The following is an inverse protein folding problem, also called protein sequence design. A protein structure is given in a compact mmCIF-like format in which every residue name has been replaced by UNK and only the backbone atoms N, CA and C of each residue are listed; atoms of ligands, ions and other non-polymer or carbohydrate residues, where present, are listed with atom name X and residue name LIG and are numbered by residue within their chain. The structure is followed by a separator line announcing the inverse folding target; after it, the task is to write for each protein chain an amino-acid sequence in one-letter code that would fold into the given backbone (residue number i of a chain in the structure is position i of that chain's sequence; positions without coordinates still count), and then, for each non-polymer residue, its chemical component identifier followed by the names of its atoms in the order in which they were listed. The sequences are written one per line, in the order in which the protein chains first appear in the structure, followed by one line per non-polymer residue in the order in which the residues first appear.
data_IF_912421122664
#
_entry.id   IF_912421122664
#
_cell.length_a   1.000
_cell.length_b   1.000
_cell.length_c   1.000
_cell.angle_alpha   90.00
_cell.angle_beta   90.00
_cell.angle_gamma   90.00
#
_symmetry.space_group_name_H-M   'P 1'
#
loop_
_entity.id
_entity.type
_entity.pdbx_description
1 polymer ?
#
# COMPACT_ATOMS: atom_id res chain seq x y z
N UNK A 1 -26.01 36.34 9.18
CA UNK A 1 -26.59 34.66 9.25
C UNK A 1 -27.37 34.51 9.45
N UNK A 2 -28.24 34.05 10.20
CA UNK A 2 -29.97 33.54 10.62
C UNK A 2 -30.64 34.10 9.50
N UNK A 3 -30.60 35.30 8.91
CA UNK A 3 -31.23 35.91 8.06
C UNK A 3 -31.67 34.98 6.64
N UNK A 4 -30.74 34.04 6.17
CA UNK A 4 -30.66 33.07 5.23
C UNK A 4 -31.01 31.44 5.34
N UNK A 5 -31.41 31.50 6.42
CA UNK A 5 -31.94 30.69 7.33
C UNK A 5 -33.42 29.70 7.05
N UNK A 6 -34.52 31.08 6.63
CA UNK A 6 -35.55 30.91 5.90
C UNK A 6 -35.59 30.14 4.80
N UNK A 7 -34.68 30.69 3.67
CA UNK A 7 -34.48 30.28 2.27
C UNK A 7 -34.01 29.19 2.17
N UNK A 8 -33.67 28.16 3.42
CA UNK A 8 -32.99 26.61 3.88
C UNK A 8 -34.10 25.96 4.49
N UNK A 9 -34.85 27.08 4.80
CA UNK A 9 -36.13 26.02 5.23
C UNK A 9 -35.63 25.38 7.15
N UNK A 10 -34.08 25.79 7.46
CA UNK A 10 -33.54 26.23 8.46
C UNK A 10 -34.90 26.35 9.50
N UNK A 11 -35.01 26.44 10.76
CA UNK A 11 -35.74 27.07 11.96
C UNK A 11 -35.13 27.09 13.02
N UNK A 12 -34.53 28.42 13.16
CA UNK A 12 -33.90 28.69 14.58
C UNK A 12 -34.47 28.79 15.77
N UNK A 13 -34.08 28.43 16.57
CA UNK A 13 -34.55 29.29 18.14
C UNK A 13 -34.06 30.22 19.13
N UNK A 14 -33.77 31.24 18.92
CA UNK A 14 -32.86 32.20 19.60
C UNK A 14 -32.91 32.03 21.18
N UNK A 15 -33.62 31.13 21.60
CA UNK A 15 -33.74 30.88 23.52
C UNK A 15 -32.74 29.68 23.50
N UNK A 16 -33.05 28.68 22.91
CA UNK A 16 -31.89 27.39 23.31
C UNK A 16 -31.14 27.08 22.08
N UNK A 17 -31.12 28.00 21.70
CA UNK A 17 -29.82 28.05 20.20
C UNK A 17 -30.21 26.60 19.41
N UNK A 18 -30.90 26.26 19.23
CA UNK A 18 -30.80 25.13 18.00
C UNK A 18 -31.90 25.40 17.16
N UNK A 19 -31.09 24.89 16.20
CA UNK A 19 -31.58 24.66 14.84
C UNK A 19 -31.87 23.47 14.72
N UNK A 20 -33.51 23.64 14.20
CA UNK A 20 -34.67 22.67 13.15
C UNK A 20 -33.97 22.12 11.74
N UNK A 21 -33.36 21.20 11.73
CA UNK A 21 -32.94 20.73 10.10
C UNK A 21 -34.53 20.31 9.36
N UNK A 22 -34.78 20.67 8.01
CA UNK A 22 -35.84 19.55 7.35
C UNK A 22 -35.37 18.27 7.38
N UNK A 23 -36.56 17.61 7.08
CA UNK A 23 -36.15 15.65 7.21
C UNK A 23 -35.35 15.65 5.76
N UNK A 24 -35.45 16.48 4.91
CA UNK A 24 -34.82 16.28 3.47
C UNK A 24 -33.65 16.64 3.24
N UNK A 25 -32.82 17.15 4.49
CA UNK A 25 -31.22 17.40 4.21
C UNK A 25 -30.67 16.95 5.54
N UNK A 26 -30.52 15.72 4.92
CA UNK A 26 -29.84 14.54 5.72
C UNK A 26 -28.09 14.82 6.33
N UNK A 27 -27.83 15.72 4.96
CA UNK A 27 -26.55 15.97 4.29
C UNK A 27 -26.09 17.01 5.56
N UNK A 28 -27.08 18.07 6.49
CA UNK A 28 -26.48 18.94 7.47
C UNK A 28 -26.22 18.09 9.06
N UNK A 29 -25.73 17.74 9.10
CA UNK A 29 -25.54 16.86 10.60
C UNK A 29 -24.78 17.94 11.54
N UNK A 30 -23.50 18.76 10.86
CA UNK A 30 -22.85 19.46 12.20
C UNK A 30 -23.30 21.05 11.80
N UNK A 31 -22.12 21.69 12.61
CA UNK A 31 -22.00 23.40 12.39
C UNK A 31 -20.98 23.69 11.23
N UNK A 32 -20.56 22.96 10.45
CA UNK A 32 -19.41 23.25 9.33
C UNK A 32 -20.41 22.93 8.68
N UNK A 33 -21.56 22.07 8.33
CA UNK A 33 -22.38 22.18 7.26
C UNK A 33 -23.45 23.36 7.18
N UNK A 34 -23.40 23.71 8.61
CA UNK A 34 -24.79 25.35 8.33
C UNK A 34 -24.02 26.15 8.13
N UNK A 35 -22.58 26.56 8.69
CA UNK A 35 -21.61 27.19 7.92
C UNK A 35 -21.25 27.18 6.66
N UNK A 36 -21.39 25.81 6.15
CA UNK A 36 -21.16 26.29 4.53
C UNK A 36 -22.19 26.68 3.71
N UNK A 37 -23.73 26.28 4.46
CA UNK A 37 -24.73 26.47 3.29
C UNK A 37 -24.86 28.61 3.69
N UNK A 38 -23.95 28.90 4.63
CA UNK A 38 -24.39 30.08 5.14
C UNK A 38 -23.28 30.74 4.28
N UNK A 39 -21.93 30.49 4.02
CA UNK A 39 -21.13 30.79 3.39
C UNK A 39 -21.71 30.83 1.64
N UNK A 40 -22.19 29.57 0.96
CA UNK A 40 -22.71 29.83 -0.65
C UNK A 40 -23.96 30.87 -0.65
N UNK A 41 -24.90 31.07 0.54
CA UNK A 41 -25.74 32.19 0.53
C UNK A 41 -25.45 33.85 0.57
N UNK A 42 -23.87 33.60 1.72
CA UNK A 42 -23.48 35.16 1.30
C UNK A 42 -22.26 35.20 0.18
N UNK A 43 -21.88 34.12 -0.14
CA UNK A 43 -21.03 34.26 -2.31
C UNK A 43 -19.71 34.06 -1.28
N UNK A 44 -19.57 33.08 -1.75
CA UNK A 44 -17.74 32.61 -1.94
C UNK A 44 -16.92 33.73 -2.15
N UNK A 45 -17.05 34.49 -3.59
CA UNK A 45 -16.10 35.47 -3.56
C UNK A 45 -16.20 36.99 -2.38
N UNK A 46 -17.33 36.99 -1.59
CA UNK A 46 -17.18 38.01 -0.64
C UNK A 46 -16.09 37.04 0.71
N UNK A 47 -15.67 36.29 0.66
CA UNK A 47 -14.66 35.75 1.81
C UNK A 47 -13.27 35.90 2.07
N UNK A 48 -13.00 36.60 2.57
CA UNK A 48 -11.65 36.98 2.05
C UNK A 48 -10.66 36.03 1.85
N UNK A 49 -9.59 35.64 1.52
CA UNK A 49 -8.38 35.02 1.14
C UNK A 49 -7.47 35.16 2.38
N UNK A 50 -7.71 34.14 2.86
CA UNK A 50 -6.31 34.38 4.64
C UNK A 50 -5.39 33.64 4.11
N UNK A 51 -4.18 33.60 4.32
CA UNK A 51 -2.82 32.49 4.80
C UNK A 51 -3.13 31.96 6.18
N UNK A 52 -2.97 30.37 6.01
CA UNK A 52 -2.68 29.58 7.33
C UNK A 52 -1.41 30.58 8.40
N UNK A 53 -1.37 30.46 9.43
CA UNK A 53 -0.91 30.71 10.44
C UNK A 53 -0.46 29.98 11.37
N UNK A 54 0.84 29.44 11.24
CA UNK A 54 1.26 28.31 12.21
C UNK A 54 2.67 28.16 12.61
N UNK A 55 3.41 27.34 13.38
CA UNK A 55 4.79 27.20 13.02
C UNK A 55 5.23 26.68 12.18
N UNK A 56 6.27 26.88 11.46
CA UNK A 56 7.49 26.47 10.37
C UNK A 56 7.70 25.52 10.64
N UNK A 57 7.80 24.21 10.47
CA UNK A 57 8.12 22.77 11.21
C UNK A 57 9.23 22.76 9.57
N UNK A 58 10.27 22.10 9.60
CA UNK A 58 10.97 21.47 8.28
C UNK A 58 10.07 20.60 8.08
N UNK A 59 9.93 20.00 6.80
CA UNK A 59 9.46 18.90 6.38
C UNK A 59 10.43 18.02 6.26
N UNK A 60 11.06 16.93 6.65
CA UNK A 60 11.37 15.35 6.37
C UNK A 60 10.88 14.20 6.15
N UNK A 61 11.43 13.57 5.65
CA UNK A 61 10.79 12.43 5.48
C UNK A 61 11.30 11.47 6.92
N UNK A 62 10.48 10.59 7.42
CA UNK A 62 10.72 9.78 8.49
C UNK A 62 11.76 9.14 8.28
N UNK A 63 12.33 8.04 9.23
CA UNK A 63 13.37 6.93 8.82
C UNK A 63 13.09 5.74 7.90
N UNK A 64 11.78 5.17 8.45
CA UNK A 64 11.01 4.42 7.37
C UNK A 64 10.73 4.74 5.88
N UNK A 65 10.28 6.23 6.12
CA UNK A 65 10.08 6.75 4.34
C UNK A 65 11.30 6.93 3.97
N UNK A 66 12.47 7.33 4.43
CA UNK A 66 13.32 7.20 3.58
C UNK A 66 14.27 6.05 2.98
N UNK A 67 14.14 4.65 3.69
CA UNK A 67 14.25 3.95 3.01
C UNK A 67 13.26 3.13 1.91
N UNK A 68 12.21 3.63 2.47
CA UNK A 68 11.32 3.07 1.54
C UNK A 68 11.92 3.74 0.40
N UNK A 69 12.13 5.19 -0.19
CA UNK A 69 12.53 5.94 -0.96
C UNK A 69 13.92 5.30 -1.67
N UNK A 70 14.79 4.95 -0.88
CA UNK A 70 16.12 4.70 -1.63
C UNK A 70 15.46 2.95 -2.50
N UNK A 71 14.94 2.32 -1.89
CA UNK A 71 14.51 1.00 -2.01
C UNK A 71 13.78 1.12 -3.70
N UNK A 72 13.22 1.93 -3.66
CA UNK A 72 12.43 2.73 -4.82
C UNK A 72 13.47 3.08 -5.94
N UNK A 73 14.38 4.17 -5.59
CA UNK A 73 15.27 4.26 -6.77
C UNK A 73 16.25 3.34 -6.65
N UNK A 74 16.68 2.74 -6.10
CA UNK A 74 18.21 1.71 -6.68
C UNK A 74 17.47 0.74 -7.52
N UNK A 75 15.87 0.23 -7.33
CA UNK A 75 14.77 -0.68 -8.36
C UNK A 75 14.70 0.21 -9.39
N UNK A 76 14.49 1.62 -9.28
CA UNK A 76 13.88 2.14 -10.80
C UNK A 76 15.62 2.32 -11.56
N UNK A 77 16.67 3.13 -10.97
CA UNK A 77 17.34 2.98 -11.98
C UNK A 77 18.39 1.87 -12.09
N UNK A 78 17.98 0.52 -11.78
CA UNK A 78 18.58 -0.80 -12.48
C UNK A 78 17.48 -0.80 -13.28
N UNK A 79 16.64 -0.43 -13.98
CA UNK A 79 15.63 -0.62 -15.07
C UNK A 79 14.87 -1.61 -14.56
N UNK A 80 13.91 -1.50 -13.38
CA UNK A 80 12.61 -1.71 -13.04
C UNK A 80 11.62 -0.90 -13.28
N UNK A 81 10.72 -1.39 -13.34
CA UNK A 81 8.98 -0.50 -13.26
C UNK A 81 8.33 -1.00 -12.76
N UNK A 82 7.70 -0.07 -11.85
CA UNK A 82 7.18 -0.04 -10.15
C UNK A 82 5.19 -1.06 -11.00
N UNK A 83 5.43 -2.47 -10.17
CA UNK A 83 3.68 -2.80 -10.32
C UNK A 83 3.11 -2.54 -9.13
N UNK A 84 1.93 -2.73 -9.36
CA UNK A 84 1.20 -2.56 -7.89
C UNK A 84 0.03 -3.30 -8.17
N UNK A 85 0.02 -4.60 -7.30
CA UNK A 85 -1.28 -5.76 -7.15
C UNK A 85 -1.88 -5.21 -6.12
N UNK A 86 -3.31 -6.13 -6.33
CA UNK A 86 -4.03 -5.84 -4.95
C UNK A 86 -3.50 -6.42 -3.32
N UNK A 87 -3.76 -6.40 -2.80
CA UNK A 87 -3.48 -6.57 -1.14
C UNK A 87 -4.27 -8.01 -1.17
N UNK A 88 -5.70 -8.54 -1.65
CA UNK A 88 -6.48 -9.12 -1.89
C UNK A 88 -6.09 -10.20 -2.79
N UNK A 89 -6.07 -11.67 -2.60
CA UNK A 89 -5.71 -12.97 -3.85
C UNK A 89 -6.55 -13.88 -3.45
N UNK A 90 -6.41 -14.76 -4.32
CA UNK A 90 -7.42 -16.05 -4.10
C UNK A 90 -6.46 -17.13 -3.23
N UNK A 91 -7.23 -17.95 -2.34
CA UNK A 91 -6.45 -18.93 -1.31
C UNK A 91 -6.01 -20.12 -2.13
N UNK A 92 -5.99 -20.05 -3.66
CA UNK A 92 -5.61 -20.78 -4.92
C UNK A 92 -4.24 -20.47 -5.07
N UNK A 93 -4.11 -19.04 -4.89
CA UNK A 93 -2.20 -18.80 -5.39
C UNK A 93 -1.32 -19.34 -4.54
N UNK A 94 -1.31 -20.27 -3.34
CA UNK A 94 -0.55 -20.77 -2.58
C UNK A 94 0.01 -22.45 -3.35
N UNK A 95 -1.34 -22.86 -3.87
CA UNK A 95 -1.28 -24.28 -4.38
C UNK A 95 -0.30 -23.98 -6.30
N UNK A 96 -0.33 -22.65 -6.45
CA UNK A 96 0.52 -22.29 -7.57
C UNK A 96 1.85 -21.85 -7.49
N UNK A 97 1.89 -21.32 -6.32
CA UNK A 97 3.24 -21.03 -5.28
C UNK A 97 4.15 -22.13 -5.46
N UNK A 98 3.71 -23.83 -5.21
CA UNK A 98 4.13 -24.91 -4.60
C UNK A 98 3.82 -25.12 -2.94
N UNK A 99 3.66 -24.06 -2.16
CA UNK A 99 4.02 -23.81 -1.36
C UNK A 99 3.35 -25.52 -0.38
N UNK A 100 4.63 -26.13 0.65
CA UNK A 100 3.87 -26.95 1.39
C UNK A 100 2.60 -26.41 2.51
N UNK A 101 1.71 -27.46 2.07
CA UNK A 101 0.94 -27.86 2.90
C UNK A 101 0.36 -27.15 4.58
N UNK A 102 1.64 -26.85 5.50
CA UNK A 102 2.11 -26.68 6.66
C UNK A 102 2.90 -25.35 6.69
N UNK A 103 2.92 -24.77 5.44
CA UNK A 103 3.90 -23.29 5.50
C UNK A 103 3.13 -22.27 5.97
N UNK A 104 3.36 -21.48 6.79
CA UNK A 104 3.17 -20.47 7.68
C UNK A 104 2.46 -18.88 6.24
N UNK A 105 2.51 -19.36 5.41
CA UNK A 105 2.05 -18.38 4.51
C UNK A 105 0.83 -18.75 4.09
N UNK A 106 0.44 -19.73 4.19
CA UNK A 106 -1.11 -20.17 3.99
C UNK A 106 -2.37 -20.18 4.79
N UNK A 107 -1.16 -19.54 6.35
CA UNK A 107 -2.25 -18.99 7.26
C UNK A 107 -2.85 -17.73 6.73
N UNK A 108 -3.80 -17.36 6.05
CA UNK A 108 -4.42 -15.78 5.23
C UNK A 108 -5.24 -15.85 6.34
N UNK A 109 -5.80 -14.49 6.39
CA UNK A 109 -6.77 -13.69 6.98
C UNK A 109 -8.28 -13.62 5.40
N UNK A 110 -9.42 -14.29 5.75
CA UNK A 110 -10.65 -14.71 5.30
C UNK A 110 -10.62 -13.05 5.35
N UNK A 111 -11.60 -12.58 4.48
CA UNK A 111 -12.13 -11.60 4.30
C UNK A 111 -13.85 -11.95 4.22
N UNK A 112 -14.39 -11.02 5.25
CA UNK A 112 -15.81 -11.08 5.35
C UNK A 112 -16.59 -10.66 4.26
N UNK A 113 -16.87 -9.61 3.09
CA UNK A 113 -17.53 -9.35 2.50
C UNK A 113 -16.56 -9.68 1.20
N UNK A 114 -16.21 -10.62 0.36
CA UNK A 114 -14.86 -10.36 -0.55
C UNK A 114 -16.00 -10.08 -1.54
N UNK A 115 -14.88 -9.44 -2.69
CA UNK A 115 -15.11 -9.01 -4.50
C UNK A 115 -15.56 -10.35 -4.97
N UNK A 116 -14.96 -11.41 -4.46
CA UNK A 116 -15.40 -12.75 -5.59
C UNK A 116 -14.36 -13.48 -4.57
N UNK A 117 -14.17 -15.37 -4.78
CA UNK A 117 -13.21 -16.21 -4.52
C UNK A 117 -11.61 -16.10 -4.95
N UNK A 118 -11.59 -15.33 -5.97
CA UNK A 118 -9.94 -14.45 -6.51
C UNK A 118 -9.27 -13.22 -5.60
N UNK A 119 -10.38 -12.51 -4.60
CA UNK A 119 -10.50 -12.02 -3.60
C UNK A 119 -10.37 -11.76 -2.41
N UNK A 120 -10.49 -13.10 -1.97
CA UNK A 120 -11.23 -13.82 -0.78
C UNK A 120 -10.28 -13.87 0.26
N UNK A 121 -9.06 -13.30 0.48
CA UNK A 121 -8.03 -13.59 1.48
C UNK A 121 -6.89 -12.59 0.85
N UNK A 122 -6.52 -11.96 2.31
CA UNK A 122 -5.51 -11.03 2.57
C UNK A 122 -4.13 -11.96 2.25
N UNK A 123 -3.33 -10.69 1.37
CA UNK A 123 -1.64 -12.07 0.94
C UNK A 123 -0.97 -11.54 2.21
N UNK A 124 -0.51 -13.00 2.17
CA UNK A 124 0.81 -12.75 3.48
C UNK A 124 2.23 -13.29 2.21
N UNK A 125 2.14 -13.06 1.11
CA UNK A 125 3.39 -12.84 0.37
C UNK A 125 2.91 -12.03 -0.99
N UNK A 126 3.81 -11.23 -1.29
CA UNK A 126 3.63 -10.02 -2.17
C UNK A 126 4.01 -11.04 -3.80
N UNK A 127 4.31 -12.43 -3.68
CA UNK A 127 5.07 -13.66 -4.82
C UNK A 127 4.06 -13.87 -5.95
N UNK A 128 2.66 -14.25 -5.59
CA UNK A 128 1.77 -14.60 -5.99
C UNK A 128 1.17 -13.17 -6.95
N UNK A 129 0.93 -12.23 -6.68
CA UNK A 129 0.65 -11.05 -7.70
C UNK A 129 1.99 -10.57 -8.33
N UNK A 130 3.27 -10.29 -8.22
CA UNK A 130 4.36 -10.18 -9.19
C UNK A 130 4.50 -11.43 -10.19
N UNK A 131 4.32 -13.04 -9.71
CA UNK A 131 4.10 -13.57 -10.29
C UNK A 131 3.17 -13.62 -11.81
N UNK A 132 2.12 -13.23 -11.02
CA UNK A 132 0.83 -12.88 -11.76
C UNK A 132 1.32 -11.80 -12.99
N UNK A 133 1.49 -10.84 -12.66
CA UNK A 133 2.40 -9.54 -13.48
C UNK A 133 3.57 -10.39 -14.71
N UNK A 134 4.18 -11.01 -14.30
CA UNK A 134 5.32 -11.28 -15.35
C UNK A 134 4.92 -12.60 -16.54
N UNK A 135 3.65 -13.48 -15.66
CA UNK A 135 3.14 -14.48 -16.46
C UNK A 135 2.26 -14.03 -17.48
N UNK A 136 1.46 -12.59 -17.12
CA UNK A 136 0.82 -12.16 -18.42
C UNK A 136 1.61 -10.79 -19.33
N UNK A 137 3.13 -10.37 -18.93
CA UNK A 137 3.35 -9.57 -19.86
C UNK A 137 4.10 -10.70 -20.66
N UNK A 138 4.42 -12.38 -20.08
CA UNK A 138 5.29 -13.19 -21.06
C UNK A 138 4.02 -13.67 -21.82
N UNK A 139 2.65 -14.12 -21.74
CA UNK A 139 1.94 -14.52 -22.57
C UNK A 139 1.58 -13.31 -23.26
N UNK A 140 1.81 -11.97 -23.20
CA UNK A 140 1.78 -11.02 -24.48
C UNK A 140 2.72 -10.27 -24.92
N UNK A 141 3.99 -11.80 -24.88
CA UNK A 141 5.21 -11.67 -26.01
C UNK A 141 5.68 -10.81 -25.73
N UNK A 142 5.76 -9.81 -24.78
CA UNK A 142 6.94 -9.25 -24.03
C UNK A 142 8.27 -10.00 -23.77
N UNK A 143 9.49 -9.77 -24.71
CA UNK A 143 10.79 -10.17 -24.60
C UNK A 143 11.24 -10.01 -23.13
N UNK A 144 11.55 -8.81 -22.64
CA UNK A 144 12.35 -8.72 -21.25
C UNK A 144 11.25 -7.98 -20.46
N UNK A 145 10.92 -8.38 -19.39
CA UNK A 145 10.25 -7.75 -18.20
C UNK A 145 11.27 -7.32 -16.87
N UNK A 146 10.93 -6.21 -16.35
CA UNK A 146 12.04 -6.15 -14.72
C UNK A 146 10.83 -5.59 -13.92
N UNK A 147 10.05 -6.03 -13.32
CA UNK A 147 9.06 -4.96 -12.34
C UNK A 147 9.53 -5.42 -10.80
N UNK A 148 9.01 -4.37 -9.95
CA UNK A 148 9.26 -4.53 -9.27
C UNK A 148 7.78 -3.95 -7.86
N UNK A 149 7.98 -4.27 -7.33
CA UNK A 149 6.15 -3.98 -5.94
C UNK A 149 7.17 -3.55 -4.76
N UNK A 150 6.42 -2.60 -3.89
CA UNK A 150 6.52 -2.60 -2.42
C UNK A 150 5.01 -2.15 -2.30
N UNK A 151 4.90 -3.49 -1.37
CA UNK A 151 3.48 -3.86 -0.94
C UNK A 151 3.70 -3.93 0.84
N UNK A 152 2.33 -4.19 1.29
CA UNK A 152 1.93 -4.35 2.34
C UNK A 152 1.70 -5.96 2.41
N UNK A 153 2.30 -7.34 3.23
CA UNK A 153 1.66 -8.40 3.66
C UNK A 153 1.33 -8.14 5.01
N UNK A 154 0.19 -9.27 4.98
CA UNK A 154 -0.80 -9.21 6.32
C UNK A 154 -0.49 -10.21 6.86
N UNK A 155 0.12 -10.68 8.31
CA UNK A 155 0.86 -11.28 8.86
C UNK A 155 -0.43 -11.95 10.22
N UNK A 156 -1.52 -12.86 10.35
CA UNK A 156 -2.03 -13.25 11.33
C UNK A 156 -0.73 -13.65 12.41
N UNK A 157 -1.54 -13.13 13.75
CA UNK A 157 -1.08 -13.60 15.34
C UNK A 157 -1.79 -14.88 14.94
N UNK A 158 -2.73 -15.40 15.18
CA UNK A 158 -3.61 -16.06 15.79
C UNK A 158 -5.10 -15.90 14.61
N UNK A 159 -5.38 -17.05 14.42
CA UNK A 159 -6.87 -17.56 13.44
C UNK A 159 -7.89 -18.06 14.16
N UNK A 160 -9.08 -17.61 14.61
CA UNK A 160 -9.35 -16.37 13.23
C UNK A 160 -8.60 -15.05 14.63
N UNK A 161 -9.01 -13.98 13.83
CA UNK A 161 -7.51 -12.72 14.06
C UNK A 161 -8.88 -12.11 15.82
N UNK A 162 -8.14 -12.09 17.13
CA UNK A 162 -8.19 -11.18 17.77
C UNK A 162 -7.78 -9.97 18.00
N UNK A 163 -6.68 -9.66 16.97
CA UNK A 163 -6.36 -8.45 17.15
C UNK A 163 -5.67 -7.85 15.84
N UNK A 164 -5.70 -6.81 15.34
CA UNK A 164 -4.64 -6.63 14.20
C UNK A 164 -3.20 -7.27 13.83
N UNK A 165 -3.78 -8.00 12.57
CA UNK A 165 -2.07 -8.57 11.90
C UNK A 165 -0.85 -7.78 12.15
N UNK A 166 0.37 -8.66 12.32
CA UNK A 166 1.31 -7.92 11.66
C UNK A 166 1.71 -7.68 10.18
N UNK A 167 1.15 -6.05 10.19
CA UNK A 167 1.51 -5.55 8.57
C UNK A 167 2.97 -5.36 8.37
N UNK A 168 3.43 -5.75 7.53
CA UNK A 168 4.56 -5.60 6.99
C UNK A 168 5.29 -5.03 5.47
N UNK A 169 5.67 -4.07 5.22
CA UNK A 169 5.89 -3.19 3.98
C UNK A 169 7.46 -4.35 3.45
N UNK A 170 7.09 -5.21 2.58
CA UNK A 170 8.22 -6.21 1.17
C UNK A 170 8.13 -5.22 0.29
N UNK A 171 9.92 -5.51 -0.34
CA UNK A 171 10.28 -5.20 -1.67
C UNK A 171 10.06 -6.24 -2.11
N UNK A 172 9.62 -7.02 -3.36
CA UNK A 172 9.71 -7.72 -4.57
C UNK A 172 10.21 -7.27 -5.60
N UNK A 173 11.29 -7.95 -6.12
CA UNK A 173 11.90 -7.50 -7.29
C UNK A 173 11.50 -8.87 -8.79
N UNK A 174 11.17 -9.13 -9.93
CA UNK A 174 10.72 -10.08 -10.64
C UNK A 174 11.49 -9.76 -12.16
N UNK A 175 12.20 -10.54 -12.78
CA UNK A 175 12.73 -10.15 -14.38
C UNK A 175 12.63 -11.42 -15.00
N UNK A 176 12.37 -11.43 -15.91
CA UNK A 176 12.86 -12.33 -17.16
C UNK A 176 13.28 -11.73 -18.84
N UNK A 177 13.88 -12.95 -19.23
CA UNK A 177 14.24 -11.86 -20.54
C UNK A 177 16.19 -11.83 -19.95
N UNK A 178 16.43 -10.73 -20.70
CA UNK A 178 17.93 -10.41 -20.25
C UNK A 178 18.32 -10.31 -18.88
N UNK A 179 19.44 -11.26 -18.88
CA UNK A 179 20.02 -11.20 -17.45
C UNK A 179 20.02 -12.35 -16.54
N UNK A 180 20.62 -12.34 -15.77
CA UNK A 180 20.68 -13.52 -14.95
C UNK A 180 20.80 -13.57 -13.40
N UNK A 181 21.37 -14.43 -12.67
CA UNK A 181 21.48 -14.25 -10.81
C UNK A 181 22.47 -13.59 -10.95
N UNK A 182 23.65 -12.75 -11.31
CA UNK A 182 24.57 -12.35 -11.04
C UNK A 182 23.85 -10.92 -11.23
N UNK A 183 22.98 -10.35 -12.24
CA UNK A 183 22.55 -9.69 -12.70
C UNK A 183 21.32 -8.90 -11.68
N UNK A 184 20.77 -10.07 -10.87
CA UNK A 184 19.83 -9.91 -9.53
C UNK A 184 20.50 -9.64 -8.81
N UNK A 185 21.52 -10.47 -8.07
CA UNK A 185 22.19 -10.29 -7.42
C UNK A 185 23.35 -8.80 -6.84
N UNK A 186 23.75 -8.50 -8.16
CA UNK A 186 23.83 -6.80 -8.13
C UNK A 186 23.05 -5.33 -8.07
N UNK A 187 21.88 -5.92 -7.90
CA UNK A 187 20.54 -5.20 -7.73
C UNK A 187 20.65 -4.86 -5.78
N UNK A 188 20.68 -6.39 -5.62
CA UNK A 188 20.86 -6.41 -3.93
C UNK A 188 21.64 -5.84 -2.81
N UNK A 189 23.03 -5.78 -3.85
CA UNK A 189 24.22 -5.67 -3.30
C UNK A 189 24.04 -3.57 -3.45
N UNK A 190 24.02 -3.35 -4.70
CA UNK A 190 23.10 -1.92 -4.49
C UNK A 190 22.31 -1.47 -3.46
N UNK A 191 21.62 -2.16 -3.32
CA UNK A 191 19.80 -1.78 -2.53
C UNK A 191 20.61 -1.94 -0.98
N UNK A 192 21.75 -2.90 -0.86
CA UNK A 192 22.35 -3.13 0.88
C UNK A 192 23.53 -2.24 0.73
N UNK A 193 24.13 -1.50 -0.06
CA UNK A 193 24.95 -0.48 0.15
C UNK A 193 24.44 0.62 0.37
N UNK A 194 23.23 1.13 -0.14
CA UNK A 194 22.43 2.79 -0.18
C UNK A 194 21.74 2.28 1.20
N UNK A 195 21.27 1.44 1.60
CA UNK A 195 20.49 1.50 3.06
C UNK A 195 21.30 1.24 4.13
N UNK A 196 23.10 1.24 3.62
CA UNK A 196 23.87 1.12 4.76
C UNK A 196 24.67 0.16 5.25
N UNK A 197 23.74 -1.18 4.87
CA UNK A 197 24.11 -2.59 5.14
C UNK A 197 25.07 -3.37 4.41
N UNK A 198 25.80 -3.16 3.61
CA UNK A 198 27.25 -3.61 2.82
C UNK A 198 27.25 -5.06 3.48
N UNK A 199 28.03 -4.37 4.63
CA UNK A 199 28.92 -5.74 5.55
C UNK A 199 27.88 -6.75 5.67
N UNK A 200 26.72 -6.84 6.12
CA UNK A 200 26.06 -8.00 6.16
C UNK A 200 25.31 -8.72 5.65
N UNK A 201 25.74 -8.61 4.17
CA UNK A 201 24.83 -8.83 3.06
C UNK A 201 25.11 -10.53 3.09
N UNK A 202 26.81 -10.91 3.37
CA UNK A 202 27.01 -12.19 3.99
C UNK A 202 26.08 -13.05 4.80
N UNK A 203 26.13 -12.41 5.72
CA UNK A 203 25.32 -13.17 7.37
C UNK A 203 23.84 -13.24 6.68
N UNK A 204 22.80 -12.09 5.95
CA UNK A 204 21.72 -12.12 5.31
C UNK A 204 21.22 -13.56 4.31
N UNK A 205 22.50 -13.88 3.55
CA UNK A 205 22.58 -14.93 3.15
C UNK A 205 22.37 -16.02 3.02
N UNK A 206 23.09 -16.65 4.41
CA UNK A 206 22.97 -17.64 5.42
C UNK A 206 22.10 -17.33 6.34
N UNK A 207 21.30 -16.73 6.97
CA UNK A 207 20.09 -16.50 7.38
C UNK A 207 18.99 -16.81 7.14
N UNK A 208 18.78 -17.23 5.69
CA UNK A 208 17.16 -17.48 5.47
C UNK A 208 16.29 -16.10 4.98
N UNK A 209 16.78 -14.67 5.78
CA UNK A 209 15.93 -14.16 5.65
C UNK A 209 15.89 -13.15 4.12
N UNK A 210 16.43 -13.68 2.96
CA UNK A 210 16.44 -13.76 1.65
C UNK A 210 15.98 -14.94 0.90
N UNK A 211 14.87 -14.96 0.62
CA UNK A 211 14.10 -16.46 -0.23
C UNK A 211 14.36 -15.85 -1.70
N UNK A 212 15.45 -16.60 -2.21
CA UNK A 212 15.42 -17.04 -4.08
C UNK A 212 14.65 -18.18 -4.12
N UNK A 213 13.98 -17.81 -5.18
CA UNK A 213 12.97 -18.74 -6.00
C UNK A 213 13.87 -18.74 -7.00
N UNK A 214 14.45 -19.89 -7.83
CA UNK A 214 14.88 -20.01 -8.98
C UNK A 214 13.32 -21.02 -9.52
N UNK A 215 12.36 -20.25 -10.05
CA UNK A 215 11.82 -20.90 -11.29
C UNK A 215 11.96 -20.98 -12.59
N UNK A 216 12.74 -22.32 -12.57
CA UNK A 216 13.35 -22.29 -14.05
C UNK A 216 13.63 -21.78 -15.06
N UNK A 217 15.29 -22.14 -15.74
CA UNK A 217 16.44 -21.18 -16.44
C UNK A 217 15.61 -19.71 -16.40
N UNK A 218 14.59 -19.40 -16.54
CA UNK A 218 13.89 -18.20 -17.34
C UNK A 218 13.58 -16.90 -16.37
N UNK A 219 13.28 -17.41 -15.03
CA UNK A 219 12.44 -15.98 -14.16
C UNK A 219 13.73 -16.29 -12.66
N UNK A 220 14.07 -15.00 -12.47
CA UNK A 220 14.79 -14.54 -11.29
C UNK A 220 13.46 -13.74 -10.29
N UNK A 221 13.28 -14.06 -9.54
CA UNK A 221 12.87 -12.87 -8.22
C UNK A 221 13.84 -13.57 -6.80
N UNK A 222 13.69 -11.80 -6.15
CA UNK A 222 14.34 -11.91 -4.65
C UNK A 222 13.07 -11.07 -4.16
N UNK A 223 12.81 -11.22 -2.71
CA UNK A 223 12.07 -10.62 -1.87
C UNK A 223 12.84 -10.78 -0.93
N UNK A 224 12.55 -9.24 -0.55
CA UNK A 224 13.46 -8.52 0.66
C UNK A 224 12.18 -7.85 1.63
N UNK A 225 12.45 -8.12 3.12
CA UNK A 225 11.63 -7.71 4.35
C UNK A 225 12.43 -6.47 4.24
N UNK A 226 11.77 -5.18 4.39
CA UNK A 226 12.21 -4.08 4.50
C UNK A 226 11.52 -3.57 5.94
N UNK A 227 12.13 -4.66 7.21
CA UNK A 227 11.55 -4.43 8.53
C UNK A 227 12.26 -3.64 9.46
N UNK A 228 11.47 -2.85 10.20
CA UNK A 228 12.26 -2.16 11.60
C UNK A 228 13.27 -3.03 12.04
N UNK A 229 14.20 -2.34 12.18
CA UNK A 229 15.43 -2.83 13.20
C UNK A 229 16.16 -1.50 13.09
#
# INVERSE_FOLDING_TARGET
MVSYFPALELKYDPETKLITIPTFRQDLVGMCDIAEEVARFYGYDNIPTTLPSGEATSGKLSYKLRIDEIARRVALYSGFSQGMSYSFESPKVYDKLLLPKDSKYRQSIVISNPLGEDFSVMRTTPLGGMLTSLATNYNRRNKDVRLFEMGNVYLPKELPLKELPDERMQLILGFYGEGDFFTMKGVVEELLEQVGMKKKFIMMLRRERLSYILADRQMLYIMAQLSDT
#
